data_IF_717635330176
#
_entry.id   IF_717635330176
#
_cell.length_a   1.000
_cell.length_b   1.000
_cell.length_c   1.000
_cell.angle_alpha   90.00
_cell.angle_beta   90.00
_cell.angle_gamma   90.00
#
_symmetry.space_group_name_H-M   'P 1'
#
loop_
_entity.id
_entity.type
_entity.pdbx_description
1 polymer ?
#
# COMPACT_ATOMS: atom_id res chain seq x y z
N UNK A 1 20.72 -32.83 11.12
CA UNK A 1 19.05 -32.71 10.22
C UNK A 1 19.02 -32.58 9.06
N UNK A 2 18.06 -33.35 8.28
CA UNK A 2 17.89 -32.31 6.56
C UNK A 2 16.75 -31.35 6.81
N UNK A 3 17.14 -30.34 5.63
CA UNK A 3 16.32 -29.10 5.88
C UNK A 3 14.96 -28.95 5.94
N UNK A 4 14.71 -30.42 4.70
CA UNK A 4 12.87 -30.65 4.98
C UNK A 4 12.56 -31.21 6.08
N UNK A 5 12.94 -31.62 7.00
CA UNK A 5 12.42 -32.52 8.42
C UNK A 5 12.35 -31.07 8.84
N UNK A 6 13.19 -29.77 9.13
CA UNK A 6 12.69 -29.11 9.81
C UNK A 6 11.30 -28.09 9.35
N UNK A 7 11.25 -27.79 7.73
CA UNK A 7 10.31 -27.59 7.03
C UNK A 7 9.04 -28.08 6.91
N UNK A 8 8.80 -29.74 7.32
CA UNK A 8 7.90 -30.54 7.83
C UNK A 8 7.53 -30.05 8.95
N UNK A 9 8.44 -29.96 10.14
CA UNK A 9 7.87 -29.41 11.45
C UNK A 9 7.07 -28.20 11.79
N UNK A 10 7.99 -27.14 11.00
CA UNK A 10 7.14 -25.69 10.50
C UNK A 10 5.99 -26.11 10.12
N UNK A 11 5.47 -26.42 8.99
CA UNK A 11 4.16 -26.80 8.25
C UNK A 11 2.85 -27.69 9.21
N UNK A 12 3.50 -28.33 10.34
CA UNK A 12 2.64 -29.11 11.17
C UNK A 12 2.53 -28.01 12.44
N UNK A 13 2.84 -27.37 12.86
CA UNK A 13 2.70 -25.88 13.98
C UNK A 13 1.73 -24.62 12.76
N UNK A 14 2.02 -24.35 12.07
CA UNK A 14 1.39 -23.30 11.03
C UNK A 14 -0.55 -24.12 10.27
N UNK A 15 -0.64 -25.63 10.33
CA UNK A 15 -1.71 -25.57 10.24
C UNK A 15 -2.70 -26.03 11.77
N UNK A 16 -2.08 -26.02 12.59
CA UNK A 16 -2.86 -26.30 14.04
C UNK A 16 -2.93 -24.91 14.48
N UNK A 17 -2.60 -23.77 14.18
CA UNK A 17 -2.92 -22.51 14.54
C UNK A 17 -4.24 -22.09 13.41
N UNK A 18 -4.17 -22.25 12.58
CA UNK A 18 -5.26 -21.81 11.18
C UNK A 18 -6.86 -22.13 11.74
N UNK A 19 -6.84 -23.48 12.87
CA UNK A 19 -8.03 -24.39 13.11
C UNK A 19 -8.42 -23.71 14.13
N UNK A 20 -7.25 -22.95 15.40
CA UNK A 20 -8.10 -22.62 16.56
C UNK A 20 -8.65 -20.91 16.45
N UNK A 21 -8.06 -20.39 15.00
CA UNK A 21 -8.50 -18.68 15.04
C UNK A 21 -9.54 -18.85 14.35
N UNK A 22 -10.50 -19.99 13.53
CA UNK A 22 -11.71 -20.45 12.56
C UNK A 22 -12.85 -20.47 13.66
N UNK A 23 -12.62 -20.63 15.02
CA UNK A 23 -13.59 -20.76 16.09
C UNK A 23 -14.07 -19.80 17.66
N UNK A 24 -13.44 -18.84 16.85
CA UNK A 24 -13.13 -17.66 18.06
C UNK A 24 -14.26 -16.30 17.22
N UNK A 25 -14.59 -16.53 16.51
CA UNK A 25 -14.80 -15.20 15.62
C UNK A 25 -16.82 -15.09 15.88
N UNK A 26 -17.39 -15.98 16.32
CA UNK A 26 -18.98 -15.62 16.61
C UNK A 26 -19.45 -15.57 18.22
N UNK A 27 -18.92 -15.14 18.74
CA UNK A 27 -19.61 -14.99 20.25
C UNK A 27 -18.89 -13.52 20.99
N UNK A 28 -19.49 -12.38 20.56
CA UNK A 28 -19.48 -11.19 21.23
C UNK A 28 -19.89 -9.69 20.79
N UNK A 29 -21.25 -10.05 20.46
CA UNK A 29 -22.07 -8.52 20.77
C UNK A 29 -23.24 -8.15 21.58
N UNK A 30 -22.97 -7.84 22.91
CA UNK A 30 -23.93 -7.24 23.59
C UNK A 30 -23.31 -7.26 24.94
N UNK A 31 -23.39 -5.85 25.60
CA UNK A 31 -23.81 -4.95 26.74
C UNK A 31 -22.74 -4.32 27.18
N UNK A 32 -23.36 -3.10 27.31
CA UNK A 32 -23.54 -2.30 28.35
C UNK A 32 -22.94 -1.39 28.80
N UNK A 33 -22.48 -0.01 28.63
CA UNK A 33 -22.35 0.91 29.81
C UNK A 33 -22.49 1.00 31.02
N UNK A 34 -21.67 1.07 32.01
CA UNK A 34 -21.64 2.58 32.79
C UNK A 34 -20.60 2.42 33.70
N UNK A 35 -20.39 3.85 33.64
CA UNK A 35 -19.13 4.53 34.59
C UNK A 35 -19.07 4.80 35.96
N UNK A 36 -17.72 4.54 36.35
CA UNK A 36 -18.12 5.01 37.89
C UNK A 36 -16.24 5.86 37.63
N UNK A 37 -16.27 7.31 38.01
CA UNK A 37 -15.44 7.87 38.67
C UNK A 37 -14.90 7.71 39.90
N UNK A 38 -13.10 8.24 40.17
CA UNK A 38 -12.44 7.94 41.38
C UNK A 38 -12.42 8.33 42.40
N UNK A 39 -11.92 7.57 43.39
CA UNK A 39 -11.87 7.91 44.66
C UNK A 39 -10.52 7.96 45.21
N UNK A 40 -9.55 9.24 45.74
CA UNK A 40 -8.68 9.76 46.37
C UNK A 40 -8.91 8.89 48.15
N UNK A 41 -7.74 8.81 47.69
CA UNK A 41 -6.92 8.20 49.48
C UNK A 41 -5.51 8.67 49.44
N UNK A 42 -5.83 9.93 50.70
CA UNK A 42 -4.21 10.78 51.12
C UNK A 42 -3.82 9.74 52.67
N UNK A 43 -3.11 10.64 52.78
CA UNK A 43 -2.50 10.41 54.25
C UNK A 43 -1.58 8.86 54.88
N UNK A 44 -0.43 8.98 55.14
CA UNK A 44 0.15 9.90 56.56
C UNK A 44 2.03 9.57 56.81
N UNK A 45 2.53 10.47 56.94
CA UNK A 45 3.82 10.45 57.10
C UNK A 45 4.35 10.57 58.48
N UNK A 46 5.33 9.32 58.76
CA UNK A 46 6.07 9.31 59.39
C UNK A 46 7.35 9.12 59.26
N UNK A 47 8.33 10.21 60.08
CA UNK A 47 9.68 10.50 60.21
C UNK A 47 10.30 9.59 61.27
N UNK A 48 11.41 8.81 60.95
CA UNK A 48 11.82 9.03 62.51
C UNK A 48 13.70 9.04 62.19
N UNK A 49 14.60 10.12 62.36
CA UNK A 49 15.94 10.49 62.63
C UNK A 49 16.68 9.11 63.64
N UNK A 50 17.41 8.59 63.25
CA UNK A 50 18.66 8.46 63.85
C UNK A 50 19.89 8.88 63.31
N UNK A 51 20.61 8.97 64.04
CA UNK A 51 21.73 9.99 64.18
C UNK A 51 23.20 9.11 63.76
N UNK A 52 24.03 9.97 62.88
CA UNK A 52 24.89 9.60 62.59
C UNK A 52 26.55 9.21 63.59
N UNK A 53 27.53 8.52 63.34
CA UNK A 53 28.47 8.31 63.77
C UNK A 53 29.88 8.30 63.07
N UNK A 54 30.69 8.79 62.51
CA UNK A 54 31.41 9.24 61.11
C UNK A 54 32.84 7.87 61.65
N UNK A 55 32.69 6.74 60.64
CA UNK A 55 34.03 6.23 60.97
C UNK A 55 35.27 6.18 59.58
N UNK A 56 35.83 6.96 59.90
CA UNK A 56 36.95 7.02 58.75
C UNK A 56 37.42 6.03 57.63
N UNK A 57 37.15 6.70 56.58
CA UNK A 57 37.60 5.71 55.34
C UNK A 57 39.44 6.29 55.10
N UNK A 58 39.78 5.49 55.03
CA UNK A 58 41.09 5.07 54.34
C UNK A 58 40.56 4.76 52.66
N UNK A 59 41.04 5.94 51.69
CA UNK A 59 41.37 5.57 50.90
C UNK A 59 42.49 4.94 49.80
N UNK A 60 41.81 3.78 49.53
CA UNK A 60 42.34 2.86 48.77
C UNK A 60 41.93 3.44 47.08
N UNK A 61 42.86 3.97 46.85
CA UNK A 61 42.37 4.33 45.21
C UNK A 61 42.23 3.11 44.01
N UNK A 62 41.56 2.20 44.09
CA UNK A 62 41.71 1.28 43.00
C UNK A 62 41.92 2.07 41.67
N UNK A 63 42.92 1.70 40.96
CA UNK A 63 42.88 2.58 39.43
C UNK A 63 41.40 1.88 38.66
N UNK A 64 41.26 3.07 37.81
CA UNK A 64 39.88 2.80 36.98
C UNK A 64 39.90 1.47 36.62
N UNK A 65 38.60 0.53 36.74
CA UNK A 65 38.93 -0.50 35.97
C UNK A 65 38.66 -0.09 34.48
N UNK A 66 39.56 -1.03 33.77
CA UNK A 66 39.90 -0.45 32.36
C UNK A 66 38.61 -1.28 31.59
N UNK A 67 37.45 -0.60 31.19
CA UNK A 67 36.27 -1.36 30.44
C UNK A 67 37.30 -2.02 29.50
N UNK A 68 36.90 -3.18 29.60
CA UNK A 68 37.12 -4.08 28.67
C UNK A 68 36.36 -4.32 27.21
N UNK A 69 36.92 -3.50 26.32
CA UNK A 69 35.75 -3.61 25.30
C UNK A 69 35.43 -4.94 24.88
N UNK A 70 34.47 -5.33 24.51
CA UNK A 70 33.34 -7.02 24.08
C UNK A 70 34.04 -7.25 22.98
N UNK A 71 34.69 -8.39 23.55
CA UNK A 71 35.53 -9.41 22.49
C UNK A 71 34.38 -9.89 21.16
N UNK A 72 34.46 -9.59 19.92
CA UNK A 72 33.47 -9.58 19.00
C UNK A 72 33.99 -10.53 18.00
N UNK A 73 32.99 -11.52 18.19
CA UNK A 73 33.68 -12.78 17.78
C UNK A 73 33.12 -12.55 15.84
N UNK A 74 34.98 -13.61 15.42
CA UNK A 74 35.08 -13.25 13.84
C UNK A 74 34.97 -11.30 13.12
N UNK A 75 35.61 -10.60 14.28
CA UNK A 75 35.61 -9.30 13.79
C UNK A 75 36.18 -8.98 12.47
N UNK A 76 37.14 -9.73 11.79
CA UNK A 76 37.64 -9.27 10.52
C UNK A 76 36.59 -9.74 9.25
N UNK A 77 35.81 -10.82 9.46
CA UNK A 77 34.74 -10.86 8.66
C UNK A 77 33.64 -9.85 8.80
N UNK A 78 33.11 -9.45 9.84
CA UNK A 78 32.61 -8.39 9.86
C UNK A 78 33.28 -6.92 9.38
N UNK A 79 34.59 -6.81 9.42
CA UNK A 79 34.83 -5.70 8.38
C UNK A 79 35.06 -5.78 6.76
N UNK A 80 35.36 -7.21 6.43
CA UNK A 80 34.55 -7.40 5.05
C UNK A 80 33.49 -7.31 4.73
N UNK A 81 32.38 -7.34 5.54
CA UNK A 81 30.95 -7.06 5.23
C UNK A 81 30.57 -5.28 5.34
N UNK A 82 31.74 -4.43 5.63
CA UNK A 82 31.82 -3.16 6.25
C UNK A 82 30.72 -2.73 7.21
N UNK A 83 30.78 -3.94 8.40
CA UNK A 83 30.08 -3.53 9.47
C UNK A 83 30.85 -3.39 10.81
N UNK A 84 30.31 -2.52 11.45
CA UNK A 84 31.10 -2.02 12.54
C UNK A 84 30.53 -2.26 13.94
N UNK A 85 31.31 -2.42 15.36
CA UNK A 85 30.69 -2.72 16.40
C UNK A 85 29.45 -1.25 16.63
N UNK A 86 28.28 -0.97 17.02
CA UNK A 86 27.92 0.22 17.79
C UNK A 86 28.07 -0.58 19.42
N UNK A 87 28.84 -0.17 20.46
CA UNK A 87 29.08 -0.30 21.71
C UNK A 87 28.14 0.73 22.56
N UNK A 88 26.65 0.21 23.48
CA UNK A 88 25.95 1.04 24.29
C UNK A 88 26.21 0.12 25.68
N UNK A 89 26.33 0.56 26.58
CA UNK A 89 26.97 0.26 28.03
C UNK A 89 27.63 -0.95 27.92
N UNK A 90 27.24 -2.33 28.09
CA UNK A 90 27.95 -3.19 28.16
C UNK A 90 27.60 -4.25 27.15
N UNK A 91 27.23 -3.68 25.96
CA UNK A 91 26.15 -4.47 24.89
C UNK A 91 26.66 -4.01 24.07
N UNK A 92 26.67 -4.73 22.40
CA UNK A 92 26.60 -4.37 21.35
C UNK A 92 25.92 -4.45 20.15
N UNK A 93 25.79 -4.23 18.65
CA UNK A 93 25.02 -4.35 17.48
C UNK A 93 26.19 -3.82 17.00
N UNK A 94 25.66 -4.60 15.69
CA UNK A 94 26.79 -4.48 14.18
C UNK A 94 25.74 -3.40 13.56
N UNK A 95 26.52 -2.63 12.69
CA UNK A 95 26.46 -1.57 12.19
C UNK A 95 27.16 -1.71 11.11
N UNK A 96 25.88 -2.29 9.81
CA UNK A 96 27.03 -2.26 8.57
C UNK A 96 26.52 -0.83 7.58
N UNK A 97 27.15 -0.14 6.98
CA UNK A 97 27.25 0.98 6.50
C UNK A 97 27.59 0.40 5.06
N UNK A 98 27.07 1.05 4.03
CA UNK A 98 27.50 0.68 2.57
C UNK A 98 27.33 2.50 1.71
N UNK A 99 28.29 3.00 0.99
CA UNK A 99 27.73 4.29 0.31
C UNK A 99 27.84 3.98 -1.35
N UNK A 100 26.78 4.77 -1.89
CA UNK A 100 26.74 4.61 -3.18
C UNK A 100 26.55 6.17 -3.59
N UNK A 101 27.41 6.16 -5.25
CA UNK A 101 27.00 7.70 -5.35
C UNK A 101 25.61 7.49 -5.93
N UNK A 102 25.73 9.03 -5.62
CA UNK A 102 23.88 8.96 -6.07
C UNK A 102 23.59 9.46 -6.96
N UNK A 103 24.25 9.73 -8.10
CA UNK A 103 24.29 8.87 -10.02
C UNK A 103 24.40 7.96 -10.12
N UNK A 104 24.70 6.82 -9.52
CA UNK A 104 24.53 5.55 -9.77
C UNK A 104 23.24 5.29 -9.88
N UNK A 105 23.13 4.30 -11.10
CA UNK A 105 21.88 3.51 -11.21
C UNK A 105 21.16 2.39 -10.42
N UNK A 106 20.26 1.83 -10.09
CA UNK A 106 19.85 0.69 -10.00
C UNK A 106 18.68 0.37 -10.44
N UNK A 107 18.90 -0.40 -11.52
CA UNK A 107 18.05 -1.13 -12.33
C UNK A 107 17.38 0.30 -13.14
N UNK A 108 16.66 0.66 -13.77
CA UNK A 108 16.27 1.46 -14.72
C UNK A 108 16.88 3.37 -14.27
N UNK A 109 16.65 3.32 -12.87
CA UNK A 109 16.82 4.50 -12.09
C UNK A 109 18.40 5.25 -11.65
N UNK A 110 18.38 6.41 -11.74
CA UNK A 110 19.38 6.73 -11.05
C UNK A 110 19.13 7.12 -9.78
N UNK A 111 19.83 7.45 -8.65
CA UNK A 111 19.79 7.66 -7.25
C UNK A 111 19.27 9.43 -7.34
N UNK A 112 19.93 10.01 -8.14
CA UNK A 112 19.63 11.49 -7.84
C UNK A 112 18.36 12.09 -8.85
N UNK A 113 17.57 11.02 -9.18
CA UNK A 113 16.13 11.24 -9.82
C UNK A 113 15.19 11.54 -9.17
N UNK A 114 15.46 10.83 -7.64
CA UNK A 114 14.68 11.49 -6.27
C UNK A 114 14.52 12.85 -5.92
N UNK A 115 15.70 13.49 -6.41
CA UNK A 115 15.17 14.83 -6.23
C UNK A 115 14.38 15.60 -7.30
N UNK A 116 14.50 15.02 -8.61
CA UNK A 116 13.71 15.59 -9.70
C UNK A 116 11.81 14.95 -9.64
N UNK A 117 11.25 14.08 -8.63
CA UNK A 117 10.32 13.68 -8.51
C UNK A 117 9.82 13.95 -7.67
N UNK A 118 10.25 14.55 -5.91
CA UNK A 118 10.07 15.04 -5.12
C UNK A 118 9.73 16.67 -5.39
N UNK A 119 10.18 17.15 -6.33
CA UNK A 119 10.44 18.31 -7.04
C UNK A 119 9.06 19.21 -7.94
N UNK A 120 8.82 17.33 -8.59
CA UNK A 120 7.95 17.46 -9.75
C UNK A 120 6.63 17.26 -8.66
N UNK A 121 6.24 16.87 -7.12
CA UNK A 121 4.96 16.71 -6.59
C UNK A 121 4.96 17.91 -5.95
N UNK A 122 5.66 18.59 -5.47
CA UNK A 122 5.74 20.40 -5.53
C UNK A 122 4.90 21.01 -6.32
N UNK A 123 5.77 20.93 -7.63
CA UNK A 123 4.99 21.46 -8.57
C UNK A 123 4.16 21.58 -9.47
N UNK A 124 3.38 19.99 -9.01
CA UNK A 124 2.32 19.13 -9.83
C UNK A 124 1.08 20.40 -8.07
N UNK A 125 1.07 20.50 -7.18
CA UNK A 125 0.10 20.89 -6.29
C UNK A 125 -0.91 20.19 -5.87
N UNK A 126 -0.56 18.57 -6.17
CA UNK A 126 -1.89 17.13 -6.09
C UNK A 126 -1.86 16.51 -4.81
N UNK A 127 -3.32 16.59 -4.41
CA UNK A 127 -3.05 15.96 -3.18
C UNK A 127 -2.90 14.27 -3.13
N UNK A 128 -1.81 13.60 -2.84
CA UNK A 128 -1.76 12.34 -3.53
C UNK A 128 -1.09 11.65 -2.13
N UNK A 129 -1.44 10.04 -1.41
CA UNK A 129 -0.64 9.53 -0.36
C UNK A 129 0.41 9.16 -0.10
N UNK A 130 0.67 9.51 -2.22
CA UNK A 130 2.70 8.81 -2.18
C UNK A 130 2.91 10.54 -2.54
N UNK A 131 2.85 11.49 -2.19
CA UNK A 131 2.92 12.68 -2.12
C UNK A 131 4.36 13.08 -1.25
N UNK A 132 5.17 13.29 -1.94
CA UNK A 132 6.39 14.37 -1.06
C UNK A 132 6.59 15.85 -1.18
N UNK A 133 5.55 16.40 -1.33
CA UNK A 133 5.97 17.84 -1.60
C UNK A 133 5.74 18.54 0.27
N UNK A 134 6.47 19.76 -0.39
CA UNK A 134 7.05 19.92 1.13
C UNK A 134 7.94 19.25 2.23
N UNK A 135 8.95 18.40 1.06
CA UNK A 135 10.15 17.08 1.88
C UNK A 135 11.25 17.64 1.12
N UNK A 136 12.26 17.44 1.21
CA UNK A 136 13.75 17.24 0.72
C UNK A 136 13.95 15.69 0.97
N UNK A 137 14.55 15.22 -0.21
CA UNK A 137 14.88 13.98 0.15
C UNK A 137 15.64 13.42 0.85
N UNK A 138 16.50 14.09 1.86
CA UNK A 138 16.70 13.86 3.27
C UNK A 138 16.04 13.50 4.12
N UNK A 139 14.80 14.34 4.09
CA UNK A 139 14.10 13.68 4.79
C UNK A 139 13.18 12.25 4.68
N UNK A 140 13.40 11.49 3.73
CA UNK A 140 12.85 10.16 3.22
C UNK A 140 13.55 9.24 4.25
N UNK A 141 13.16 8.28 4.96
CA UNK A 141 14.05 6.65 4.90
C UNK A 141 13.04 5.99 4.63
N UNK A 142 14.19 5.32 3.48
CA UNK A 142 13.92 4.00 2.61
C UNK A 142 13.71 2.78 3.83
N UNK A 143 13.17 2.12 4.31
CA UNK A 143 13.38 1.46 5.50
C UNK A 143 12.20 -0.32 5.03
N UNK A 144 12.85 -0.94 5.75
CA UNK A 144 12.66 -2.51 5.73
C UNK A 144 13.13 -3.43 6.73
N UNK A 145 12.56 -3.98 7.62
CA UNK A 145 12.96 -4.89 8.18
C UNK A 145 13.30 -6.47 8.49
N UNK A 146 14.02 -7.10 9.02
CA UNK A 146 13.97 -8.71 8.94
C UNK A 146 13.86 -9.25 10.84
N UNK A 147 12.50 -10.27 10.50
CA UNK A 147 11.97 -10.41 11.80
C UNK A 147 11.82 -11.84 12.14
N UNK A 148 11.72 -12.58 13.37
CA UNK A 148 12.00 -14.08 13.51
C UNK A 148 10.79 -15.09 13.13
N UNK A 149 9.67 -14.09 12.97
CA UNK A 149 8.44 -14.46 12.56
C UNK A 149 7.69 -13.83 11.81
N UNK A 150 6.70 -14.06 11.50
CA UNK A 150 5.71 -13.60 9.92
C UNK A 150 4.17 -13.34 10.65
N UNK A 151 4.43 -12.86 12.01
CA UNK A 151 3.28 -12.59 12.66
C UNK A 151 3.19 -12.27 13.74
N UNK A 152 2.31 -10.83 13.58
CA UNK A 152 2.02 -9.85 14.53
C UNK A 152 2.09 -9.75 16.07
N UNK A 153 2.94 -9.11 16.53
CA UNK A 153 2.93 -9.29 18.23
C UNK A 153 4.56 -9.47 19.44
N UNK A 154 3.92 -9.96 20.17
CA UNK A 154 5.27 -9.50 21.21
C UNK A 154 6.28 -10.45 21.35
N UNK A 155 6.33 -11.62 20.54
CA UNK A 155 6.97 -12.80 20.52
C UNK A 155 7.95 -12.98 19.70
N UNK A 156 8.20 -11.96 18.52
CA UNK A 156 8.43 -12.10 17.19
C UNK A 156 10.16 -10.67 17.76
N UNK A 157 11.46 -11.17 17.85
CA UNK A 157 12.60 -9.98 17.43
C UNK A 157 12.53 -9.32 16.76
N UNK A 158 12.75 -8.44 15.89
CA UNK A 158 13.02 -7.47 14.93
C UNK A 158 14.64 -7.90 15.25
N UNK A 159 15.20 -8.41 14.16
CA UNK A 159 17.09 -8.69 14.63
C UNK A 159 17.87 -7.54 13.41
N UNK A 160 16.86 -7.25 12.26
CA UNK A 160 17.57 -6.36 11.65
C UNK A 160 16.64 -5.20 11.38
N UNK A 161 17.03 -4.24 11.48
CA UNK A 161 16.53 -2.89 10.99
C UNK A 161 17.30 -2.07 9.65
N UNK A 162 17.01 -2.38 8.56
CA UNK A 162 17.78 -1.69 7.62
C UNK A 162 17.01 -0.47 7.60
N UNK A 163 17.86 0.40 6.44
CA UNK A 163 17.24 1.59 6.13
C UNK A 163 18.23 2.41 4.66
N UNK A 164 17.86 2.54 3.60
CA UNK A 164 18.63 3.90 2.90
C UNK A 164 18.05 4.93 2.75
N UNK A 165 18.75 6.35 2.57
CA UNK A 165 18.90 7.66 3.10
C UNK A 165 19.39 8.48 1.94
N UNK A 166 19.26 9.52 1.41
CA UNK A 166 20.14 10.08 1.28
C UNK A 166 20.92 11.27 1.93
N UNK A 167 22.36 11.06 1.82
CA UNK A 167 23.21 12.12 2.50
C UNK A 167 24.35 13.07 1.33
N UNK A 168 24.18 14.39 1.27
CA UNK A 168 24.25 14.41 -0.03
C UNK A 168 24.51 14.58 -0.74
N UNK A 169 25.72 13.71 -1.37
CA UNK A 169 26.13 13.18 -2.96
C UNK A 169 26.00 11.78 -3.39
N UNK A 170 25.33 11.27 -1.81
CA UNK A 170 25.95 9.80 -1.49
C UNK A 170 24.26 9.15 -1.21
N UNK A 171 24.01 7.93 -1.66
CA UNK A 171 23.06 7.48 -0.68
C UNK A 171 23.45 6.32 0.44
N UNK A 172 23.21 6.71 1.61
CA UNK A 172 23.95 5.80 2.35
C UNK A 172 23.04 4.58 2.83
N UNK A 173 23.45 3.61 2.80
CA UNK A 173 22.54 2.21 3.27
C UNK A 173 23.21 1.78 4.70
N UNK A 174 22.30 2.20 6.05
CA UNK A 174 22.69 1.18 7.38
C UNK A 174 21.60 0.20 7.84
N UNK A 175 22.02 -0.72 8.71
CA UNK A 175 21.78 -2.01 8.95
C UNK A 175 22.29 -2.39 10.18
N UNK A 176 21.41 -2.29 10.78
CA UNK A 176 21.39 -2.21 12.52
C UNK A 176 21.33 -3.63 12.60
N UNK A 177 21.92 -4.36 13.53
CA UNK A 177 22.24 -5.90 13.17
C UNK A 177 22.29 -6.37 14.81
N UNK A 178 21.43 -7.22 15.02
CA UNK A 178 21.29 -7.59 16.80
C UNK A 178 21.63 -9.13 16.66
N UNK A 179 23.07 -9.05 17.38
CA UNK A 179 23.78 -10.19 17.33
C UNK A 179 23.61 -11.20 18.37
N UNK A 180 23.12 -10.67 19.30
CA UNK A 180 22.28 -11.49 20.50
C UNK A 180 20.67 -10.58 20.67
N UNK A 181 20.14 -11.45 21.33
CA UNK A 181 18.56 -10.66 21.90
C UNK A 181 18.76 -10.37 22.66
N UNK A 182 19.42 -10.27 24.05
CA UNK A 182 19.74 -9.28 24.66
C UNK A 182 20.01 -8.03 24.57
N UNK A 183 20.95 -7.59 23.86
CA UNK A 183 21.15 -6.31 23.19
C UNK A 183 20.00 -5.53 21.94
N UNK A 184 18.46 -6.13 22.49
CA UNK A 184 17.77 -5.78 22.09
C UNK A 184 17.44 -3.65 21.97
N UNK A 185 17.85 -3.29 22.96
CA UNK A 185 18.05 -2.06 23.95
C UNK A 185 19.00 -0.91 22.98
N UNK A 186 20.36 -1.92 22.84
CA UNK A 186 21.20 -1.41 21.86
C UNK A 186 21.05 -1.31 20.46
N UNK A 187 20.00 -1.84 20.11
CA UNK A 187 20.18 -2.23 18.65
C UNK A 187 19.01 -0.80 18.40
N UNK A 188 18.00 -0.26 19.27
CA UNK A 188 16.61 0.49 19.17
C UNK A 188 17.77 1.69 19.60
N UNK A 189 18.48 1.85 20.34
CA UNK A 189 19.03 2.79 20.52
C UNK A 189 19.97 3.86 19.59
N UNK A 190 20.91 2.61 18.84
CA UNK A 190 21.87 2.92 17.69
C UNK A 190 20.96 3.62 16.42
N UNK A 191 19.45 2.85 16.39
CA UNK A 191 18.80 3.01 15.31
C UNK A 191 18.33 4.28 15.45
N UNK A 192 17.58 4.79 16.40
CA UNK A 192 16.65 5.99 17.01
C UNK A 192 17.68 7.17 17.09
N UNK A 193 18.81 6.89 17.15
CA UNK A 193 20.44 8.45 17.16
C UNK A 193 20.21 8.45 15.78
N UNK A 194 19.94 8.34 14.31
CA UNK A 194 19.81 8.01 13.20
C UNK A 194 18.65 8.22 12.43
N UNK A 195 17.66 7.55 12.86
CA UNK A 195 16.31 7.86 12.51
C UNK A 195 15.62 9.52 12.85
N UNK A 196 15.72 9.92 13.56
CA UNK A 196 15.72 11.14 14.11
C UNK A 196 15.77 12.25 13.46
N UNK A 197 16.91 12.19 11.94
CA UNK A 197 16.90 13.08 11.46
C UNK A 197 16.17 12.85 10.45
N UNK A 198 15.18 12.04 9.99
CA UNK A 198 14.30 11.66 8.84
C UNK A 198 12.64 12.05 9.34
N UNK A 199 12.14 12.69 8.36
CA UNK A 199 10.47 13.02 8.74
C UNK A 199 9.57 11.85 8.08
N UNK A 200 9.72 11.20 7.31
CA UNK A 200 8.70 10.30 6.67
C UNK A 200 9.61 8.62 6.29
N UNK A 201 8.79 7.78 6.64
CA UNK A 201 9.23 6.36 5.92
C UNK A 201 8.41 5.70 4.73
N UNK A 202 9.71 5.13 3.81
CA UNK A 202 8.74 5.19 2.79
C UNK A 202 9.04 3.53 2.74
N UNK A 203 8.20 2.57 2.86
CA UNK A 203 8.34 1.32 2.98
C UNK A 203 7.40 0.87 1.71
N UNK A 204 7.31 -1.06 1.96
CA UNK A 204 6.51 -2.32 1.19
C UNK A 204 5.87 -3.17 1.71
N UNK A 205 4.76 -2.49 2.48
CA UNK A 205 3.72 -3.00 2.96
C UNK A 205 4.59 -2.53 4.79
N UNK A 206 4.87 -2.15 4.89
CA UNK A 206 5.70 -1.33 6.55
C UNK A 206 4.52 -0.88 7.27
N UNK A 207 3.21 -0.05 6.89
CA UNK A 207 2.68 0.27 7.48
C UNK A 207 1.81 -0.67 8.04
N UNK A 208 1.58 -1.77 7.65
CA UNK A 208 0.62 -2.92 7.78
C UNK A 208 1.81 -4.06 8.53
N UNK A 209 3.13 -4.24 8.71
CA UNK A 209 3.78 -5.03 8.72
C UNK A 209 5.31 -4.62 9.77
N UNK A 210 6.00 -4.21 9.42
CA UNK A 210 7.17 -3.80 10.25
C UNK A 210 7.28 -2.89 10.56
N UNK A 211 6.53 -1.27 10.40
CA UNK A 211 6.38 -0.25 11.85
C UNK A 211 5.63 -0.55 13.06
N UNK A 212 4.66 -1.25 12.78
CA UNK A 212 3.61 -2.15 13.77
C UNK A 212 4.71 -3.09 14.77
N UNK A 213 5.73 -3.60 14.00
CA UNK A 213 6.45 -4.73 15.08
C UNK A 213 7.49 -3.87 15.38
N UNK A 214 8.30 -2.68 15.25
CA UNK A 214 9.01 -1.71 15.72
C UNK A 214 8.72 -1.29 17.00
N UNK A 215 7.30 -0.85 17.15
CA UNK A 215 6.41 0.23 17.52
C UNK A 215 6.01 -0.79 18.67
N UNK A 216 5.92 -2.34 18.88
CA UNK A 216 5.47 -3.66 19.76
C UNK A 216 6.24 -3.50 20.23
N UNK A 217 8.03 -3.67 19.77
CA UNK A 217 9.23 -4.18 20.46
C UNK A 217 9.90 -2.79 21.06
N UNK A 218 9.55 -1.72 20.65
CA UNK A 218 10.10 -0.19 21.32
C UNK A 218 8.97 -0.33 22.32
N UNK A 219 7.89 -0.79 22.51
CA UNK A 219 6.78 -0.02 23.60
C UNK A 219 7.64 -1.36 25.14
N UNK A 220 8.02 -2.23 24.70
CA UNK A 220 8.73 -2.95 25.78
C UNK A 220 9.77 -2.13 26.64
N UNK A 221 10.54 -1.43 25.52
CA UNK A 221 11.75 -0.98 26.01
C UNK A 221 11.72 0.38 26.27
N UNK A 222 10.81 1.22 26.19
CA UNK A 222 10.58 2.46 26.30
C UNK A 222 11.27 3.66 27.52
N UNK A 223 11.69 2.86 28.28
CA UNK A 223 11.92 3.84 29.43
C UNK A 223 13.32 3.58 29.44
N UNK A 224 14.21 2.65 28.54
CA UNK A 224 15.55 2.65 27.92
C UNK A 224 16.09 3.49 26.59
N UNK A 225 15.41 3.63 26.39
CA UNK A 225 15.58 4.03 24.41
C UNK A 225 14.81 5.63 24.65
N UNK A 226 15.18 6.42 23.29
CA UNK A 226 14.68 7.30 23.07
C UNK A 226 12.94 7.00 22.51
N UNK A 227 12.28 8.58 22.19
CA UNK A 227 10.91 7.92 21.59
C UNK A 227 11.18 7.75 20.04
N UNK A 228 10.10 7.24 19.52
CA UNK A 228 10.09 6.92 18.51
C UNK A 228 9.77 7.81 17.56
N UNK A 229 10.40 8.45 16.76
CA UNK A 229 9.57 9.66 15.69
C UNK A 229 8.34 9.37 15.28
N UNK A 230 7.76 10.57 14.85
CA UNK A 230 6.04 10.77 14.95
C UNK A 230 6.22 10.59 13.05
N UNK A 231 6.39 9.64 11.96
CA UNK A 231 7.00 9.39 10.97
C UNK A 231 5.42 9.67 10.02
N UNK A 232 5.47 10.74 9.07
CA UNK A 232 4.99 10.49 7.82
C UNK A 232 5.31 9.10 7.85
N UNK A 233 4.36 8.42 6.83
CA UNK A 233 4.47 6.93 6.01
C UNK A 233 3.78 6.86 4.11
N UNK A 234 4.92 6.56 3.71
CA UNK A 234 4.49 6.38 2.38
C UNK A 234 4.98 4.76 1.84
N UNK A 235 3.84 4.19 1.89
CA UNK A 235 3.74 3.21 1.37
C UNK A 235 3.28 2.35 0.07
N UNK A 236 4.71 2.06 -0.50
CA UNK A 236 4.08 1.52 -1.92
C UNK A 236 3.38 0.23 -2.44
N UNK A 237 3.43 -0.68 -1.10
CA UNK A 237 2.47 -1.75 -2.06
C UNK A 237 1.05 -1.23 -2.34
N UNK A 238 0.02 -0.42 -1.28
CA UNK A 238 -0.98 -0.10 -1.97
C UNK A 238 -0.93 0.72 -3.54
N UNK A 239 -0.03 1.07 -3.77
CA UNK A 239 0.48 1.53 -5.11
C UNK A 239 0.63 0.73 -5.95
N UNK A 240 1.56 0.04 -6.07
CA UNK A 240 1.70 -1.32 -6.79
C UNK A 240 0.48 -2.07 -7.14
N UNK A 241 -0.61 -2.67 -6.43
CA UNK A 241 -1.12 -3.19 -5.84
C UNK A 241 -3.02 -2.49 -6.78
N UNK A 242 -2.83 -0.86 -7.01
CA UNK A 242 -3.65 -0.20 -7.99
C UNK A 242 -3.28 -0.30 -9.23
N UNK A 243 -1.69 0.07 -9.49
CA UNK A 243 -1.24 0.05 -10.59
C UNK A 243 -1.25 -1.34 -11.53
N UNK A 244 -0.99 -2.32 -10.85
CA UNK A 244 -0.18 -3.66 -11.38
C UNK A 244 -0.96 -4.42 -10.94
N UNK A 245 -1.97 -5.10 -10.21
CA UNK A 245 -2.45 -6.14 -9.45
C UNK A 245 -3.34 -6.93 -10.80
N UNK A 246 -3.52 -6.63 -11.61
CA UNK A 246 -4.34 -7.04 -13.07
C UNK A 246 -3.01 -7.60 -13.93
N UNK A 247 -2.10 -6.64 -14.41
CA UNK A 247 -1.23 -6.91 -14.95
C UNK A 247 0.05 -8.60 -14.43
N UNK A 248 0.75 -7.88 -13.38
CA UNK A 248 1.25 -8.71 -12.67
C UNK A 248 0.69 -9.86 -12.16
N UNK A 249 1.97 -11.16 -12.31
CA UNK A 249 1.62 -12.48 -11.53
C UNK A 249 0.99 -12.30 -10.32
N UNK A 250 2.28 -11.54 -9.48
CA UNK A 250 2.16 -11.09 -7.79
C UNK A 250 2.58 -9.52 -7.54
N UNK A 251 2.15 -9.12 -7.18
CA UNK A 251 3.14 -7.25 -6.07
C UNK A 251 3.82 -7.47 -5.14
N UNK A 252 4.66 -8.91 -5.33
CA UNK A 252 5.94 -9.07 -4.22
C UNK A 252 6.81 -8.19 -5.15
N UNK A 253 7.91 -7.44 -3.95
CA UNK A 253 8.65 -6.26 -4.30
C UNK A 253 10.10 -6.77 -5.59
N UNK A 254 10.75 -8.49 -5.54
CA UNK A 254 11.53 -8.50 -6.42
C UNK A 254 10.69 -9.29 -8.07
N UNK A 255 9.40 -9.46 -7.79
CA UNK A 255 8.61 -9.52 -9.29
C UNK A 255 8.22 -7.90 -9.88
N UNK A 256 7.97 -7.14 -8.80
CA UNK A 256 8.04 -5.35 -9.36
C UNK A 256 9.02 -4.69 -9.86
N UNK A 257 10.61 -4.95 -8.99
CA UNK A 257 11.88 -5.14 -9.82
C UNK A 257 12.16 -5.38 -10.87
N UNK A 258 11.95 -6.89 -11.03
CA UNK A 258 12.22 -7.39 -12.14
C UNK A 258 11.42 -7.02 -13.41
N UNK A 259 9.91 -6.55 -13.28
CA UNK A 259 9.07 -6.12 -14.49
C UNK A 259 8.84 -4.77 -14.36
N UNK A 260 8.98 -4.05 -13.77
CA UNK A 260 8.80 -2.55 -14.13
C UNK A 260 10.51 -2.03 -13.28
N UNK A 261 11.46 -2.69 -12.84
CA UNK A 261 12.37 -1.36 -12.92
C UNK A 261 13.89 -1.99 -13.44
N UNK A 262 13.77 -2.89 -13.88
CA UNK A 262 15.37 -4.13 -14.37
C UNK A 262 15.84 -4.01 -13.68
N UNK A 263 15.80 -4.65 -12.17
CA UNK A 263 16.26 -4.93 -11.19
C UNK A 263 16.03 -6.92 -10.90
N UNK A 264 17.53 -7.06 -11.08
CA UNK A 264 17.53 -8.66 -11.06
C UNK A 264 18.71 -8.60 -10.13
N UNK A 265 17.96 -9.71 -9.34
CA UNK A 265 18.91 -10.49 -8.21
C UNK A 265 19.25 -11.68 -8.15
N UNK A 266 20.80 -11.73 -8.17
CA UNK A 266 21.76 -12.12 -8.17
C UNK A 266 21.88 -13.50 -7.06
N UNK A 267 21.77 -14.66 -7.11
CA UNK A 267 21.94 -15.35 -5.65
C UNK A 267 21.41 -15.05 -4.68
N UNK A 268 20.39 -14.38 -5.13
CA UNK A 268 18.80 -13.75 -3.84
C UNK A 268 18.54 -14.88 -2.58
N UNK A 269 18.52 -14.74 -1.63
CA UNK A 269 17.72 -15.46 -0.22
C UNK A 269 16.55 -15.07 -0.46
N UNK A 270 16.08 -16.12 -0.25
CA UNK A 270 14.37 -16.04 -0.08
C UNK A 270 14.22 -15.63 1.11
N UNK A 271 13.06 -14.09 1.53
CA UNK A 271 12.92 -14.21 2.48
C UNK A 271 12.29 -14.29 3.92
N UNK A 272 11.73 -15.76 3.03
CA UNK A 272 11.02 -16.60 4.21
C UNK A 272 12.04 -17.43 5.02
N UNK A 273 13.92 -17.05 4.32
CA UNK A 273 15.03 -18.09 5.12
C UNK A 273 15.64 -17.09 6.16
N UNK A 274 15.45 -15.99 6.00
CA UNK A 274 16.06 -14.98 6.57
C UNK A 274 15.98 -15.10 8.46
N UNK A 275 14.76 -15.73 9.22
CA UNK A 275 14.41 -16.10 10.42
C UNK A 275 15.15 -17.12 10.78
N UNK A 276 15.63 -18.37 9.96
CA UNK A 276 16.55 -19.57 9.85
C UNK A 276 17.68 -19.18 10.04
N UNK A 277 18.30 -18.39 9.08
CA UNK A 277 20.31 -17.93 8.61
C UNK A 277 20.36 -17.13 10.40
N UNK A 278 18.92 -16.45 10.58
CA UNK A 278 19.06 -15.64 12.32
C UNK A 278 19.58 -16.76 13.10
N UNK A 279 19.37 -17.42 13.17
CA UNK A 279 18.65 -18.67 14.27
C UNK A 279 20.24 -19.62 14.19
N UNK A 280 20.71 -19.51 12.70
CA UNK A 280 22.11 -20.70 12.63
C UNK A 280 23.17 -19.67 12.83
N UNK A 281 22.69 -18.00 12.98
CA UNK A 281 24.02 -17.19 13.19
C UNK A 281 24.13 -17.55 14.72
N UNK A 282 22.71 -16.77 15.69
CA UNK A 282 22.91 -17.23 17.04
C UNK A 282 23.81 -18.83 17.31
N UNK A 283 23.62 -19.55 16.75
CA UNK A 283 24.20 -20.65 17.42
C UNK A 283 25.89 -20.69 17.06
N UNK A 284 26.40 -19.96 15.72
CA UNK A 284 27.67 -19.80 15.44
C UNK A 284 28.71 -18.80 15.31
N UNK A 285 27.89 -17.73 15.47
CA UNK A 285 28.00 -16.11 15.49
C UNK A 285 28.94 -15.99 14.14
N UNK A 286 28.72 -16.55 13.29
CA UNK A 286 29.86 -16.61 11.66
C UNK A 286 29.29 -15.45 10.75
N UNK A 287 29.48 -14.37 10.93
CA UNK A 287 28.96 -13.22 9.92
C UNK A 287 28.76 -14.07 8.16
N UNK A 288 29.51 -14.64 7.72
CA UNK A 288 29.30 -15.49 6.66
C UNK A 288 27.70 -16.40 6.52
N UNK A 289 27.14 -16.53 7.60
CA UNK A 289 25.72 -17.09 7.50
C UNK A 289 24.40 -16.19 7.66
N UNK A 290 24.93 -14.77 8.01
CA UNK A 290 24.20 -13.85 8.08
C UNK A 290 24.17 -12.89 6.66
N UNK A 291 25.33 -13.16 6.16
CA UNK A 291 25.45 -12.23 4.74
C UNK A 291 24.90 -12.15 3.60
N UNK A 292 24.34 -13.12 3.33
CA UNK A 292 22.83 -12.80 2.24
C UNK A 292 21.37 -12.42 2.85
N UNK A 293 21.43 -12.34 4.21
CA UNK A 293 20.26 -11.37 4.08
C UNK A 293 20.43 -9.95 4.68
N UNK A 294 21.81 -9.72 4.81
CA UNK A 294 22.25 -8.40 4.84
C UNK A 294 22.24 -7.60 3.04
N UNK A 295 22.48 -8.53 2.23
CA UNK A 295 22.37 -8.16 1.07
C UNK A 295 20.79 -8.13 0.37
N UNK A 296 20.36 -9.34 0.55
CA UNK A 296 18.82 -9.15 0.53
C UNK A 296 18.23 -8.02 0.88
N UNK A 297 18.04 -7.83 2.49
CA UNK A 297 17.23 -6.23 2.74
C UNK A 297 18.06 -4.90 2.47
N UNK A 298 19.72 -4.48 1.94
CA UNK A 298 20.13 -4.13 0.97
C UNK A 298 19.63 -3.32 -0.63
N UNK A 299 19.54 -4.90 -0.61
CA UNK A 299 18.61 -4.45 -2.16
C UNK A 299 17.05 -4.11 -2.48
N UNK A 300 16.53 -4.32 -1.43
CA UNK A 300 15.13 -4.05 -0.37
C UNK A 300 15.10 -2.70 -0.30
N UNK A 301 15.75 -1.89 0.73
CA UNK A 301 15.57 -0.54 0.98
C UNK A 301 16.07 0.87 -0.06
N UNK A 302 17.17 -0.20 -1.21
CA UNK A 302 17.71 0.17 -2.62
C UNK A 302 16.52 0.41 -3.46
N UNK A 303 15.93 -0.50 -3.77
CA UNK A 303 14.99 -0.64 -4.51
C UNK A 303 13.75 -0.09 -3.98
N UNK A 304 13.54 0.25 -2.98
CA UNK A 304 12.11 1.60 -2.59
C UNK A 304 12.25 3.11 -3.21
N UNK A 305 13.41 3.03 -3.00
CA UNK A 305 13.92 4.52 -3.36
C UNK A 305 13.27 4.56 -5.44
N UNK A 306 14.36 3.60 -6.03
CA UNK A 306 13.47 3.61 -7.67
C UNK A 306 12.19 3.18 -7.74
N UNK A 307 11.84 2.26 -7.12
CA UNK A 307 10.43 1.94 -6.65
C UNK A 307 9.25 3.38 -7.00
N UNK A 308 9.92 4.25 -5.80
CA UNK A 308 9.15 5.68 -5.35
C UNK A 308 9.04 6.58 -6.57
N UNK A 309 10.72 6.49 -7.20
CA UNK A 309 11.20 7.32 -8.43
C UNK A 309 9.92 6.93 -9.78
N UNK A 310 10.05 5.27 -10.23
CA UNK A 310 9.17 4.87 -10.94
C UNK A 310 7.54 5.32 -10.50
N UNK A 311 6.77 5.25 -9.39
CA UNK A 311 5.82 5.38 -8.88
C UNK A 311 5.16 7.03 -9.80
N UNK A 312 6.29 7.86 -9.00
CA UNK A 312 5.95 9.49 -9.25
C UNK A 312 6.08 9.53 -10.77
N UNK A 313 7.03 9.18 -11.56
CA UNK A 313 6.63 9.41 -12.59
C UNK A 313 5.89 8.95 -13.50
N UNK A 314 4.91 7.89 -13.36
CA UNK A 314 4.25 6.71 -13.95
C UNK A 314 2.43 8.02 -13.46
N UNK A 315 2.37 8.70 -11.97
CA UNK A 315 1.52 9.11 -11.39
C UNK A 315 1.54 10.65 -11.98
N UNK A 316 2.69 11.44 -11.82
CA UNK A 316 2.46 12.73 -12.71
C UNK A 316 2.87 13.12 -13.75
N UNK A 317 3.66 11.99 -15.13
CA UNK A 317 4.54 12.00 -16.33
C UNK A 317 3.41 11.43 -17.29
N UNK A 318 2.23 10.49 -17.30
CA UNK A 318 1.80 9.45 -17.71
C UNK A 318 1.50 10.25 -18.92
N UNK A 319 1.33 11.09 -19.43
CA UNK A 319 1.34 11.90 -20.89
C UNK A 319 2.53 12.11 -21.32
N UNK A 320 3.62 11.81 -20.99
CA UNK A 320 4.90 12.02 -21.98
C UNK A 320 5.46 10.64 -21.86
N UNK A 321 5.44 9.68 -20.56
CA UNK A 321 6.31 8.27 -20.95
C UNK A 321 5.68 7.36 -21.34
N UNK A 322 6.11 6.55 -21.66
CA UNK A 322 5.76 4.86 -22.49
C UNK A 322 4.77 4.16 -21.64
N UNK A 323 3.86 4.93 -21.11
CA UNK A 323 2.98 4.04 -19.81
C UNK A 323 2.13 3.12 -20.67
N UNK A 324 1.64 1.91 -20.33
CA UNK A 324 0.45 0.97 -20.65
C UNK A 324 -1.16 1.81 -20.52
N UNK A 325 -1.71 1.43 -21.79
CA UNK A 325 -2.89 2.15 -21.38
C UNK A 325 -3.86 1.39 -19.91
N UNK A 326 -3.39 0.13 -19.55
CA UNK A 326 -4.00 -0.24 -18.62
C UNK A 326 -3.14 0.51 -17.11
N UNK A 327 -1.80 0.74 -17.31
CA UNK A 327 -1.22 1.64 -16.34
C UNK A 327 -2.02 3.16 -16.44
N UNK A 328 -2.18 3.98 -17.38
CA UNK A 328 -3.13 5.15 -17.69
C UNK A 328 -4.63 4.79 -17.15
N UNK A 329 -5.06 3.90 -17.35
CA UNK A 329 -6.46 3.60 -16.65
C UNK A 329 -6.60 3.71 -15.23
N UNK A 330 -5.52 2.88 -14.82
CA UNK A 330 -5.11 2.58 -13.33
C UNK A 330 -5.07 3.85 -13.19
N UNK A 331 -4.01 4.34 -13.26
CA UNK A 331 -3.77 5.86 -12.68
C UNK A 331 -5.09 7.12 -12.52
N UNK A 332 -5.73 6.90 -13.75
CA UNK A 332 -7.07 7.67 -13.80
C UNK A 332 -7.81 7.50 -13.03
N UNK A 333 -8.37 6.02 -12.08
CA UNK A 333 -8.97 5.76 -11.29
C UNK A 333 -8.30 5.82 -9.68
N UNK A 334 -7.19 5.79 -10.01
CA UNK A 334 -6.77 6.27 -9.12
C UNK A 334 -7.04 7.58 -8.28
N UNK A 335 -6.98 8.83 -9.31
CA UNK A 335 -7.20 10.18 -8.60
C UNK A 335 -8.19 10.64 -9.09
N UNK A 336 -9.62 9.24 -9.51
CA UNK A 336 -10.52 9.35 -9.49
C UNK A 336 -11.20 8.79 -7.82
N UNK A 337 -10.87 8.20 -7.06
CA UNK A 337 -10.95 7.99 -5.80
C UNK A 337 -10.42 8.63 -4.54
N UNK A 338 -9.25 9.50 -5.70
CA UNK A 338 -9.00 10.40 -4.68
C UNK A 338 -9.94 11.72 -4.61
N UNK A 339 -10.63 12.21 -5.80
CA UNK A 339 -11.42 12.95 -5.59
C UNK A 339 -11.32 13.48 -6.75
N UNK A 340 -9.78 13.94 -7.65
CA UNK A 340 -9.23 14.96 -8.47
C UNK A 340 -10.38 13.77 -9.43
N UNK A 341 -11.50 14.33 -10.03
CA UNK A 341 -11.96 14.65 -10.81
C UNK A 341 -11.56 14.86 -12.38
N UNK A 342 -10.72 16.18 -12.30
CA UNK A 342 -9.92 16.46 -13.38
C UNK A 342 -8.92 15.85 -13.75
N UNK A 343 -7.84 15.46 -12.87
CA UNK A 343 -7.01 14.59 -13.32
C UNK A 343 -7.28 13.29 -13.96
N UNK A 344 -8.39 12.27 -13.28
CA UNK A 344 -9.23 11.69 -13.88
C UNK A 344 -9.51 11.38 -15.14
N UNK A 345 -10.89 12.68 -15.19
CA UNK A 345 -10.81 12.87 -16.62
C UNK A 345 -9.86 12.93 -17.85
N UNK A 346 -8.72 13.39 -17.63
CA UNK A 346 -7.65 13.17 -18.44
C UNK A 346 -6.73 12.51 -18.78
N UNK A 347 -6.90 11.56 -18.12
CA UNK A 347 -6.27 10.15 -17.96
C UNK A 347 -6.90 9.40 -18.76
N UNK A 348 -8.79 8.99 -18.44
CA UNK A 348 -9.46 8.44 -19.19
C UNK A 348 -9.08 8.57 -19.87
N UNK A 349 -9.64 10.20 -20.72
CA UNK A 349 -9.26 10.54 -22.07
C UNK A 349 -8.13 10.18 -22.88
N UNK A 350 -6.96 9.87 -22.67
CA UNK A 350 -6.07 9.26 -23.10
C UNK A 350 -6.34 7.91 -23.47
N UNK A 351 -6.63 7.15 -22.63
CA UNK A 351 -6.87 5.84 -22.80
C UNK A 351 -8.31 5.59 -24.22
N UNK A 352 -9.40 6.84 -23.77
CA UNK A 352 -10.45 6.32 -24.87
C UNK A 352 -10.20 6.79 -25.89
N UNK A 353 -9.07 7.79 -26.50
CA UNK A 353 -8.98 8.13 -27.59
C UNK A 353 -7.85 6.93 -28.73
N UNK A 354 -7.31 6.26 -27.63
CA UNK A 354 -6.63 5.10 -28.32
C UNK A 354 -7.42 3.79 -28.91
N UNK A 355 -7.06 3.26 -30.19
CA UNK A 355 -7.49 2.23 -31.07
C UNK A 355 -7.12 0.87 -29.79
N UNK A 356 -7.52 0.59 -28.85
CA UNK A 356 -7.55 -0.20 -27.51
C UNK A 356 -8.36 -0.75 -27.29
N UNK A 357 -8.29 -2.31 -26.85
CA UNK A 357 -9.63 -2.98 -25.83
C UNK A 357 -9.39 -1.87 -24.44
N UNK A 358 -8.60 -0.98 -24.19
CA UNK A 358 -9.28 -0.46 -22.63
C UNK A 358 -10.34 1.05 -23.57
N UNK A 359 -10.35 0.97 -24.39
CA UNK A 359 -10.60 2.17 -25.14
C UNK A 359 -12.21 2.35 -24.49
N UNK A 360 -12.96 1.56 -24.38
CA UNK A 360 -14.35 1.16 -24.16
C UNK A 360 -14.66 1.24 -22.95
N UNK A 361 -13.54 0.66 -21.74
CA UNK A 361 -13.41 1.03 -20.53
C UNK A 361 -13.36 2.30 -20.09
N UNK A 362 -12.90 2.75 -20.58
CA UNK A 362 -12.59 4.52 -20.46
C UNK A 362 -13.50 5.29 -20.58
N UNK A 363 -13.92 4.98 -21.84
CA UNK A 363 -15.10 5.96 -22.52
C UNK A 363 -16.41 5.78 -20.75
N UNK A 364 -16.74 4.41 -20.53
CA UNK A 364 -17.67 4.24 -19.61
C UNK A 364 -17.21 4.79 -18.57
N UNK A 365 -16.00 4.82 -17.78
CA UNK A 365 -15.67 5.79 -16.87
C UNK A 365 -15.69 7.25 -17.18
N UNK A 366 -15.37 7.58 -18.46
CA UNK A 366 -15.73 9.27 -18.55
C UNK A 366 -17.45 9.10 -18.65
N UNK A 367 -18.38 8.26 -19.02
CA UNK A 367 -19.52 8.23 -18.73
C UNK A 367 -20.28 8.78 -17.40
N UNK A 368 -19.52 7.67 -16.19
CA UNK A 368 -19.91 7.76 -15.28
C UNK A 368 -19.62 8.90 -14.48
N UNK A 369 -18.30 10.23 -14.51
CA UNK A 369 -17.98 11.03 -14.42
C UNK A 369 -19.12 12.03 -14.94
N UNK A 370 -19.19 12.14 -15.73
CA UNK A 370 -20.28 13.06 -16.84
C UNK A 370 -21.95 12.86 -15.68
N UNK A 371 -22.25 11.50 -15.68
CA UNK A 371 -23.29 11.49 -14.37
C UNK A 371 -23.41 11.75 -13.17
N UNK A 372 -22.47 11.46 -12.63
CA UNK A 372 -21.84 12.08 -11.41
C UNK A 372 -21.76 13.66 -10.95
N UNK A 373 -21.48 14.26 -12.10
CA UNK A 373 -21.75 16.01 -12.68
C UNK A 373 -23.07 16.34 -13.00
N UNK A 374 -24.17 15.41 -12.83
CA UNK A 374 -25.64 15.49 -13.15
C UNK A 374 -25.44 16.04 -15.46
N UNK A 375 -24.35 15.81 -15.78
CA UNK A 375 -23.98 16.02 -17.32
C UNK A 375 -24.85 15.02 -17.95
N UNK A 376 -25.99 14.50 -18.04
CA UNK A 376 -26.82 13.24 -18.13
C UNK A 376 -26.48 13.35 -20.37
N UNK A 377 -26.57 14.16 -20.47
CA UNK A 377 -26.50 14.14 -22.10
C UNK A 377 -24.96 14.08 -22.42
N UNK A 378 -23.75 14.27 -22.12
CA UNK A 378 -22.63 14.09 -22.59
C UNK A 378 -22.60 12.59 -21.98
N UNK A 379 -22.78 12.50 -21.09
CA UNK A 379 -22.69 10.77 -20.27
C UNK A 379 -23.20 9.55 -21.56
N UNK A 380 -24.66 10.27 -21.61
CA UNK A 380 -25.01 9.33 -23.08
C UNK A 380 -24.20 9.35 -24.38
N UNK A 381 -23.86 10.54 -24.66
CA UNK A 381 -23.51 10.79 -25.99
C UNK A 381 -21.99 9.72 -26.11
N UNK A 382 -21.26 9.72 -25.22
CA UNK A 382 -20.15 9.36 -24.74
C UNK A 382 -20.46 7.49 -24.86
N UNK A 383 -21.36 7.01 -24.18
CA UNK A 383 -21.82 5.48 -23.99
C UNK A 383 -22.26 5.54 -25.50
N UNK A 384 -23.00 6.13 -26.27
CA UNK A 384 -23.24 5.92 -27.89
C UNK A 384 -22.20 5.74 -28.46
N UNK A 385 -21.06 6.38 -28.35
CA UNK A 385 -19.73 6.51 -28.63
C UNK A 385 -19.26 5.06 -28.92
N UNK A 386 -19.01 4.58 -27.44
CA UNK A 386 -18.91 2.79 -27.57
C UNK A 386 -19.35 2.01 -28.08
N UNK A 387 -20.80 1.94 -28.28
CA UNK A 387 -21.89 1.37 -28.32
C UNK A 387 -21.50 1.17 -30.46
N UNK A 388 -21.09 2.11 -31.24
CA UNK A 388 -20.53 2.34 -32.75
C UNK A 388 -19.41 1.99 -32.29
N UNK A 389 -18.37 1.30 -31.61
CA UNK A 389 -17.41 0.86 -31.46
C UNK A 389 -16.75 -0.85 -32.54
N UNK A 390 -16.06 -1.14 -32.94
CA UNK A 390 -16.22 -2.19 -33.62
C UNK A 390 -15.48 -3.10 -32.78
N UNK A 391 -14.78 -3.11 -31.85
CA UNK A 391 -14.28 -3.28 -29.98
C UNK A 391 -15.60 -4.26 -29.29
N UNK A 392 -14.91 -4.64 -28.43
CA UNK A 392 -15.69 -4.78 -27.22
C UNK A 392 -16.52 -4.18 -26.22
N UNK A 393 -17.74 -3.95 -26.30
CA UNK A 393 -18.27 -3.15 -25.77
C UNK A 393 -19.03 -3.46 -24.00
N UNK A 394 -19.14 -3.01 -23.06
CA UNK A 394 -18.98 -3.62 -21.88
C UNK A 394 -20.45 -3.29 -22.21
N UNK A 395 -21.00 -4.90 -21.05
CA UNK A 395 -22.97 -4.87 -20.84
C UNK A 395 -23.39 -3.85 -20.43
N UNK A 396 -22.58 -2.78 -19.12
CA UNK A 396 -22.46 -1.82 -17.79
C UNK A 396 -23.09 -0.79 -18.82
N UNK A 397 -22.21 -0.17 -20.30
CA UNK A 397 -22.39 0.59 -20.88
C UNK A 397 -24.07 0.93 -21.37
N UNK A 398 -24.89 -0.22 -21.89
CA UNK A 398 -25.65 -0.43 -22.32
C UNK A 398 -26.93 0.00 -21.03
N UNK A 399 -26.86 -0.44 -19.95
CA UNK A 399 -27.45 -0.40 -19.03
C UNK A 399 -27.57 1.06 -18.25
N UNK A 400 -26.16 1.64 -18.43
CA UNK A 400 -26.09 2.78 -17.67
C UNK A 400 -26.74 4.26 -18.47
N UNK A 401 -27.09 4.07 -20.30
CA UNK A 401 -27.55 4.11 -20.63
C UNK A 401 -28.96 4.34 -20.83
N UNK A 402 -28.83 3.27 -20.63
CA UNK A 402 -30.70 3.21 -20.49
C UNK A 402 -31.57 3.28 -18.98
N UNK A 403 -30.56 3.40 -17.85
CA UNK A 403 -30.91 4.01 -16.89
C UNK A 403 -31.01 5.58 -16.51
N UNK A 404 -30.52 6.32 -17.94
CA UNK A 404 -30.19 7.84 -17.83
C UNK A 404 -31.32 8.03 -18.57
N UNK A 405 -31.79 7.29 -20.14
CA UNK A 405 -33.18 7.20 -20.62
C UNK A 405 -34.24 7.74 -20.10
N UNK A 406 -34.16 6.57 -19.44
CA UNK A 406 -35.60 5.90 -18.06
C UNK A 406 -35.74 6.87 -17.28
N UNK A 407 -34.57 7.50 -16.39
CA UNK A 407 -35.07 8.25 -15.10
C UNK A 407 -34.80 10.26 -15.59
N UNK A 408 -33.94 10.22 -16.40
CA UNK A 408 -33.38 11.51 -16.65
C UNK A 408 -34.19 12.39 -17.85
N UNK A 409 -34.48 11.87 -19.17
CA UNK A 409 -34.72 11.82 -20.07
C UNK A 409 -36.46 12.01 -20.60
N UNK A 410 -36.98 10.56 -19.83
CA UNK A 410 -38.25 9.81 -19.75
C UNK A 410 -38.29 9.19 -21.32
N UNK A 411 -37.01 9.14 -21.84
CA UNK A 411 -37.37 8.56 -23.36
C UNK A 411 -37.78 6.56 -22.76
N UNK A 412 -38.50 6.20 -23.11
CA UNK A 412 -39.19 5.02 -22.55
C UNK A 412 -38.62 3.68 -24.05
N UNK A 413 -38.59 4.61 -25.00
CA UNK A 413 -37.95 3.69 -26.44
C UNK A 413 -36.25 3.40 -26.50
N UNK A 414 -35.65 4.78 -26.35
CA UNK A 414 -34.32 4.12 -26.38
C UNK A 414 -33.91 3.60 -24.83
N UNK A 415 -34.70 3.73 -23.74
CA UNK A 415 -34.52 2.94 -22.56
C UNK A 415 -34.47 1.72 -22.37
N UNK A 416 -36.07 0.92 -23.26
CA UNK A 416 -35.96 0.02 -23.66
C UNK A 416 -35.16 -0.87 -24.67
N UNK A 417 -34.61 -0.02 -26.07
CA UNK A 417 -33.76 -0.52 -26.76
C UNK A 417 -32.58 -0.81 -26.37
N UNK A 418 -31.36 0.27 -25.25
CA UNK A 418 -30.62 -0.31 -24.52
C UNK A 418 -30.90 -0.95 -23.99
N UNK A 419 -31.61 -1.50 -23.18
CA UNK A 419 -32.36 -2.38 -22.02
C UNK A 419 -31.81 -4.04 -22.84
N UNK A 420 -32.83 -4.43 -24.28
CA UNK A 420 -32.21 -4.91 -24.80
C UNK A 420 -31.14 -5.41 -25.42
N UNK A 421 -30.60 -4.50 -25.74
CA UNK A 421 -29.22 -4.80 -26.20
C UNK A 421 -27.93 -5.21 -25.21
N UNK A 422 -28.08 -4.79 -23.97
CA UNK A 422 -27.72 -5.19 -22.49
C UNK A 422 -28.00 -6.83 -22.56
N UNK A 423 -28.98 -7.16 -22.67
CA UNK A 423 -29.90 -8.37 -22.44
C UNK A 423 -29.02 -9.34 -23.26
N UNK A 424 -29.14 -9.02 -24.74
CA UNK A 424 -28.47 -9.45 -25.68
C UNK A 424 -26.49 -10.06 -25.34
N UNK A 425 -26.21 -8.40 -25.26
CA UNK A 425 -24.96 -9.21 -24.75
C UNK A 425 -24.68 -9.98 -23.25
N UNK A 426 -25.36 -10.25 -22.28
CA UNK A 426 -25.67 -10.46 -21.15
C UNK A 426 -25.87 -12.30 -21.76
N UNK A 427 -26.29 -12.69 -22.32
CA UNK A 427 -27.02 -13.76 -22.98
C UNK A 427 -25.65 -14.33 -23.74
N UNK A 428 -24.86 -13.56 -24.85
CA UNK A 428 -23.76 -13.86 -25.41
C UNK A 428 -22.41 -14.42 -24.32
N UNK A 429 -22.24 -13.51 -23.46
CA UNK A 429 -21.05 -13.94 -22.48
C UNK A 429 -21.69 -14.94 -21.55
N UNK A 430 -22.64 -15.28 -21.51
CA UNK A 430 -23.19 -16.32 -19.99
C UNK A 430 -23.34 -17.43 -21.44
N UNK A 431 -23.11 -17.91 -22.42
CA UNK A 431 -23.06 -18.81 -23.17
C UNK A 431 -21.99 -19.09 -23.31
N UNK A 432 -20.51 -18.41 -23.65
CA UNK A 432 -19.34 -18.70 -23.04
C UNK A 432 -18.68 -18.91 -22.05
N UNK A 433 -19.64 -18.27 -20.92
CA UNK A 433 -19.01 -18.79 -19.44
C UNK A 433 -19.77 -19.95 -18.81
N UNK A 434 -20.79 -20.55 -19.67
CA UNK A 434 -21.61 -21.53 -18.79
C UNK A 434 -21.86 -21.11 -17.39
N UNK A 435 -22.10 -20.06 -17.31
CA UNK A 435 -23.05 -19.54 -15.97
C UNK A 435 -23.27 -18.38 -16.57
N UNK A 436 -25.13 -19.41 -16.14
CA UNK A 436 -26.68 -18.22 -16.39
C UNK A 436 -26.91 -17.99 -15.02
N UNK A 437 -27.39 -16.52 -14.38
CA UNK A 437 -27.99 -16.54 -13.32
C UNK A 437 -29.94 -16.26 -13.97
N UNK A 438 -29.99 -17.33 -13.31
CA UNK A 438 -32.04 -17.20 -13.62
C UNK A 438 -32.11 -16.03 -13.06
N UNK A 439 -31.65 -15.45 -11.98
CA UNK A 439 -32.20 -13.88 -11.44
C UNK A 439 -31.75 -12.75 -12.35
N UNK A 440 -30.78 -13.01 -12.49
CA UNK A 440 -30.38 -11.88 -13.51
C UNK A 440 -31.17 -12.06 -14.97
N UNK A 441 -31.33 -13.20 -15.50
CA UNK A 441 -32.67 -13.24 -16.54
C UNK A 441 -33.83 -12.62 -16.28
N UNK A 442 -34.38 -12.67 -14.77
CA UNK A 442 -35.67 -12.64 -14.87
C UNK A 442 -35.65 -11.14 -14.56
N UNK A 443 -34.32 -10.29 -14.13
CA UNK A 443 -34.16 -8.58 -13.67
C UNK A 443 -34.46 -7.61 -15.31
N UNK A 444 -33.71 -8.49 -16.08
CA UNK A 444 -33.63 -8.22 -17.66
C UNK A 444 -35.27 -8.10 -17.82
N UNK A 445 -36.36 -9.18 -17.26
CA UNK A 445 -36.95 -9.37 -17.99
C UNK A 445 -38.30 -8.26 -17.24
N UNK A 446 -38.25 -8.52 -16.14
CA UNK A 446 -38.96 -7.78 -15.59
C UNK A 446 -38.61 -6.11 -15.64
N UNK A 447 -37.48 -5.51 -16.04
CA UNK A 447 -37.37 -4.31 -16.45
C UNK A 447 -37.40 -4.52 -17.99
N UNK A 448 -38.03 -5.17 -19.12
CA UNK A 448 -37.99 -4.84 -20.04
C UNK A 448 -39.86 -4.51 -20.37
N UNK A 449 -40.56 -5.68 -19.19
CA UNK A 449 -41.61 -5.70 -19.14
C UNK A 449 -42.74 -3.97 -18.82
N UNK A 450 -41.72 -3.77 -17.72
CA UNK A 450 -41.99 -2.52 -17.08
C UNK A 450 -41.53 -1.03 -18.00
N UNK A 451 -40.99 -1.25 -19.05
CA UNK A 451 -40.49 -0.25 -20.11
C UNK A 451 -41.73 -0.25 -20.78
N UNK A 452 -41.70 -0.94 -21.52
CA UNK A 452 -43.18 -1.56 -21.94
C UNK A 452 -44.33 -0.76 -21.87
N UNK A 453 -44.53 -1.17 -20.52
CA UNK A 453 -45.77 -0.40 -20.07
C UNK A 453 -45.73 1.26 -19.78
N UNK A 454 -44.30 1.66 -19.76
CA UNK A 454 -44.31 3.14 -19.75
C UNK A 454 -44.49 3.57 -20.91
N UNK A 455 -44.04 3.60 -22.01
CA UNK A 455 -44.18 3.71 -23.28
C UNK A 455 -45.59 3.93 -23.76
N UNK A 456 -46.22 2.88 -23.71
CA UNK A 456 -47.75 2.75 -24.00
C UNK A 456 -48.29 3.35 -23.10
N UNK A 457 -48.04 4.01 -21.95
CA UNK A 457 -48.35 4.92 -20.80
C UNK A 457 -48.65 6.47 -21.69
N UNK A 458 -46.95 6.56 -22.07
CA UNK A 458 -46.91 7.71 -22.65
C UNK A 458 -47.47 7.91 -23.71
N UNK A 459 -47.22 7.15 -24.69
CA UNK A 459 -48.35 6.85 -26.69
C UNK A 459 -49.62 7.58 -26.12
N UNK A 460 -50.29 6.69 -25.18
CA UNK A 460 -51.64 7.47 -24.72
C UNK A 460 -52.15 8.68 -24.24
N UNK A 461 -51.55 8.84 -23.56
CA UNK A 461 -51.33 10.19 -23.34
C UNK A 461 -50.56 11.44 -24.30
N UNK A 462 -49.87 11.04 -25.43
CA UNK A 462 -50.01 11.87 -26.10
C UNK A 462 -50.88 11.87 -27.64
N UNK A 463 -51.45 10.93 -27.68
CA UNK A 463 -52.95 10.34 -28.66
C UNK A 463 -54.00 10.94 -28.27
N UNK A 464 -54.26 10.92 -26.62
CA UNK A 464 -55.43 11.81 -26.53
C UNK A 464 -55.30 13.32 -26.39
N UNK A 465 -54.21 13.70 -25.93
CA UNK A 465 -53.81 15.48 -25.89
C UNK A 465 -53.74 15.93 -27.46
N UNK A 466 -53.34 15.26 -28.00
CA UNK A 466 -53.69 15.34 -30.02
C UNK A 466 -54.97 15.01 -30.84
N UNK A 467 -55.47 13.99 -30.07
CA UNK A 467 -57.14 13.78 -30.18
C UNK A 467 -58.05 15.32 -29.56
N UNK A 468 -57.34 15.64 -28.35
CA UNK A 468 -58.21 16.74 -28.19
C UNK A 468 -57.82 17.92 -28.77
N UNK A 469 -56.48 18.23 -28.96
CA UNK A 469 -56.30 19.30 -29.45
C UNK A 469 -57.16 19.61 -31.46
N UNK A 470 -57.36 18.21 -32.25
CA UNK A 470 -58.51 18.25 -32.96
C UNK A 470 -59.74 18.62 -32.94
N UNK A 471 -60.31 18.62 -31.84
CA UNK A 471 -61.54 18.54 -31.45
C UNK A 471 -61.71 19.76 -31.23
N UNK A 472 -61.11 20.81 -30.42
CA UNK A 472 -60.94 21.78 -30.41
C UNK A 472 -61.40 22.72 -31.22
N UNK A 473 -59.81 22.86 -32.24
CA UNK A 473 -59.77 23.01 -33.34
C UNK A 473 -61.16 22.83 -34.74
N UNK A 474 -62.01 22.01 -34.08
CA UNK A 474 -62.90 21.40 -35.35
C UNK A 474 -64.22 22.40 -34.31
N UNK A 475 -64.53 22.89 -33.39
CA UNK A 475 -65.03 23.64 -32.76
C UNK A 475 -65.23 25.19 -33.08
N UNK A 476 -63.76 25.36 -33.37
CA UNK A 476 -63.69 26.91 -33.54
C UNK A 476 -64.34 27.18 -34.91
N UNK A 477 -64.01 26.35 -35.95
CA UNK A 477 -64.72 26.34 -37.33
C UNK A 477 -66.05 25.95 -37.62
N UNK A 478 -66.72 25.96 -36.49
CA UNK A 478 -68.81 25.66 -36.43
C UNK A 478 -68.77 26.78 -35.76
N UNK A 479 -68.41 27.93 -35.40
CA UNK A 479 -68.93 29.22 -35.14
C UNK A 479 -68.66 30.08 -35.79
#
# INVERSE_FOLDING_TARGET
MSLKSKLQRMKGHLVKETDKTASLSSEVVAAGVVGHEPAEFAHESAVEQQATQPLSASTETNPPAQEKEPEIPYADRWEKLQASPYIWEDEHVMIREVRYPIGQKHGAYAFSELHDVIASWEASGKAHPLSAAGRRPEDLLFFDTETTGLSGGAGNTVFLLGYSRIEGEEVVVRQHFLPAPHAEVTLYQSFLEQAEKSSHLVTFNGKSFDWPQVRTRHTLIRDQVPALPAFGHLDLLHGARRLWKAELESCRLGIIEQEKLDVFREDDLPGFLAPVRYFDFLHSQDPDVIEGVLRHNETDVLSLITLYIHMTRLLLHHEREAVSHEECFEIARWYEALGDQAAAMDGYRLVAMSDHSWSNRAKLAIGHLYKKQKNYQQALEVWESCMKSSSYVPEEVYIEAAKVCEHQFRDWDKALHYTRQAYEQWKKRGSLLRNRSKADALAYQKRIERLEAKGRGSQAEEDGLISGLFDWIGDEQSK
#
